data_IF_434831578738
#
_entry.id   IF_434831578738
#
_cell.length_a   1.000
_cell.length_b   1.000
_cell.length_c   1.000
_cell.angle_alpha   90.00
_cell.angle_beta   90.00
_cell.angle_gamma   90.00
#
_symmetry.space_group_name_H-M   'P 1'
#
loop_
_entity.id
_entity.type
_entity.pdbx_description
1 polymer ?
#
# COMPACT_ATOMS: atom_id res chain seq x y z
N UNK A 1 -19.99 -15.97 16.18
CA UNK A 1 -20.92 -15.36 15.01
C UNK A 1 -19.79 -14.05 14.01
N UNK A 2 -18.46 -13.64 14.68
CA UNK A 2 -17.06 -13.37 13.95
C UNK A 2 -17.24 -13.42 12.74
N UNK A 3 -17.35 -15.00 12.98
CA UNK A 3 -16.92 -15.67 11.08
C UNK A 3 -17.93 -15.05 9.99
N UNK A 4 -19.31 -14.33 10.37
CA UNK A 4 -20.56 -14.37 9.42
C UNK A 4 -20.32 -13.01 9.10
N UNK A 5 -19.44 -12.12 9.92
CA UNK A 5 -18.67 -10.75 9.08
C UNK A 5 -17.37 -11.05 8.29
N UNK A 6 -16.48 -11.56 8.27
CA UNK A 6 -15.76 -12.23 7.62
C UNK A 6 -15.84 -12.54 6.42
N UNK A 7 -16.63 -13.59 6.55
CA UNK A 7 -16.98 -14.51 5.19
C UNK A 7 -17.71 -13.20 4.14
N UNK A 8 -18.60 -12.25 4.55
CA UNK A 8 -19.68 -11.76 3.96
C UNK A 8 -18.70 -10.35 3.81
N UNK A 9 -17.44 -10.04 4.22
CA UNK A 9 -16.22 -9.10 4.05
C UNK A 9 -15.90 -9.28 2.96
N UNK A 10 -14.94 -10.37 2.66
CA UNK A 10 -14.35 -11.46 1.58
C UNK A 10 -15.29 -11.65 0.17
N UNK A 11 -16.25 -11.61 0.59
CA UNK A 11 -16.79 -11.83 -1.32
C UNK A 11 -17.58 -10.29 -1.65
N UNK A 12 -17.30 -9.19 -0.41
CA UNK A 12 -17.68 -7.53 -0.82
C UNK A 12 -15.91 -7.67 -1.34
N UNK A 13 -14.71 -7.80 -0.93
CA UNK A 13 -13.59 -7.47 -1.33
C UNK A 13 -13.25 -8.13 -2.68
N UNK A 14 -13.59 -9.38 -2.92
CA UNK A 14 -13.35 -9.89 -4.09
C UNK A 14 -13.87 -9.49 -5.69
N UNK A 15 -14.78 -8.86 -5.16
CA UNK A 15 -15.69 -7.90 -6.40
C UNK A 15 -15.42 -6.31 -6.20
N UNK A 16 -15.11 -5.48 -4.96
CA UNK A 16 -15.02 -4.72 -4.92
C UNK A 16 -13.51 -3.75 -5.49
N UNK A 17 -12.63 -4.94 -5.67
CA UNK A 17 -11.02 -3.99 -6.32
C UNK A 17 -11.62 -3.36 -7.83
N UNK A 18 -13.08 -3.33 -7.90
CA UNK A 18 -13.68 -2.60 -9.17
C UNK A 18 -14.18 -1.54 -8.76
N UNK A 19 -14.79 -0.69 -7.11
CA UNK A 19 -15.13 0.35 -6.49
C UNK A 19 -13.93 0.67 -5.86
N UNK A 20 -13.55 2.27 -6.78
CA UNK A 20 -13.04 3.29 -6.28
C UNK A 20 -13.60 3.54 -4.83
N UNK A 21 -12.50 4.33 -4.24
CA UNK A 21 -12.94 4.19 -2.30
C UNK A 21 -13.88 5.40 -3.01
N UNK A 22 -14.82 5.03 -2.20
CA UNK A 22 -16.34 5.85 -2.52
C UNK A 22 -16.40 6.46 -0.67
N UNK A 23 -15.79 7.73 -0.76
CA UNK A 23 -15.98 8.23 0.13
C UNK A 23 -16.68 9.48 -0.49
N UNK A 24 -18.11 10.10 0.27
CA UNK A 24 -18.85 10.76 -0.61
C UNK A 24 -18.43 12.56 -0.23
N UNK A 25 -18.26 12.46 -1.72
CA UNK A 25 -18.05 13.96 -2.24
C UNK A 25 -16.60 13.83 -3.03
N UNK A 26 -16.20 13.08 -3.31
CA UNK A 26 -15.29 13.35 -4.31
C UNK A 26 -14.91 12.92 -5.58
N UNK A 27 -14.92 13.08 -6.40
CA UNK A 27 -14.69 12.89 -7.99
C UNK A 27 -13.58 12.08 -8.75
N UNK A 28 -13.27 11.42 -9.36
CA UNK A 28 -12.33 10.64 -9.66
C UNK A 28 -11.30 12.14 -10.52
N UNK A 29 -11.83 13.28 -10.92
CA UNK A 29 -11.72 14.11 -11.43
C UNK A 29 -10.69 14.79 -10.60
N UNK A 30 -10.94 14.84 -9.59
CA UNK A 30 -10.43 15.58 -8.27
C UNK A 30 -9.34 14.81 -7.54
N UNK A 31 -8.78 14.04 -8.45
CA UNK A 31 -7.07 13.10 -7.98
C UNK A 31 -6.10 13.36 -9.31
N UNK A 32 -5.04 13.45 -8.16
CA UNK A 32 -3.37 13.33 -8.99
C UNK A 32 -2.75 12.14 -9.00
N UNK A 33 -1.85 12.24 -9.84
CA UNK A 33 -0.67 11.19 -9.60
C UNK A 33 0.88 12.20 -9.48
N UNK A 34 1.95 12.05 -8.60
CA UNK A 34 3.11 11.94 -8.53
C UNK A 34 3.64 10.71 -9.39
N UNK A 35 4.79 10.97 -9.94
CA UNK A 35 5.70 10.17 -11.10
C UNK A 35 6.97 10.16 -10.47
N UNK A 36 7.77 9.48 -9.95
CA UNK A 36 8.99 9.69 -9.33
C UNK A 36 9.97 8.62 -10.60
N UNK A 37 11.72 9.06 -10.44
CA UNK A 37 12.46 8.04 -11.35
C UNK A 37 12.67 6.60 -10.60
N UNK A 38 12.68 7.08 -8.85
CA UNK A 38 13.25 6.28 -8.37
C UNK A 38 12.70 5.49 -6.78
N UNK A 39 11.94 4.53 -6.84
CA UNK A 39 11.35 3.83 -5.63
C UNK A 39 11.31 4.76 -4.60
N UNK A 40 12.75 4.75 -4.20
CA UNK A 40 12.98 5.57 -2.93
C UNK A 40 12.32 6.70 -2.93
N UNK A 41 12.70 7.71 -4.03
CA UNK A 41 11.97 8.78 -3.70
C UNK A 41 10.59 9.05 -3.11
N UNK A 42 9.67 7.87 -4.17
CA UNK A 42 8.44 7.60 -3.58
C UNK A 42 7.96 7.56 -2.25
N UNK A 43 9.24 6.72 -1.76
CA UNK A 43 9.12 6.54 0.25
C UNK A 43 9.25 7.46 0.37
N UNK A 44 10.08 8.29 0.07
CA UNK A 44 10.36 9.60 1.08
C UNK A 44 9.93 10.64 0.42
N UNK A 45 8.84 10.79 -0.32
CA UNK A 45 7.81 11.74 -0.90
C UNK A 45 6.26 11.39 0.20
N UNK A 46 6.47 10.03 0.32
CA UNK A 46 5.07 9.45 1.04
C UNK A 46 5.18 10.04 2.28
N UNK A 47 6.43 9.27 3.07
CA UNK A 47 6.49 10.04 4.54
C UNK A 47 6.85 10.90 4.75
N UNK A 48 6.68 12.07 3.98
CA UNK A 48 6.62 13.23 4.16
C UNK A 48 5.54 13.99 4.37
N UNK A 49 5.25 13.77 2.76
CA UNK A 49 3.23 14.06 2.56
C UNK A 49 2.40 13.15 3.78
N UNK A 50 2.47 12.21 4.43
CA UNK A 50 1.64 12.02 5.39
C UNK A 50 2.32 12.73 6.77
N UNK A 51 3.11 12.69 7.33
CA UNK A 51 3.61 13.54 8.26
C UNK A 51 2.90 14.72 8.36
N UNK A 52 3.08 15.35 7.17
CA UNK A 52 2.50 16.55 6.67
C UNK A 52 0.78 16.73 7.13
N UNK A 53 0.12 15.90 7.16
CA UNK A 53 -0.69 15.29 7.72
C UNK A 53 -1.88 15.55 6.23
N UNK A 54 -0.93 15.05 5.09
CA UNK A 54 -1.58 14.91 3.42
C UNK A 54 -2.55 14.20 3.68
N UNK A 55 -3.74 13.16 3.02
CA UNK A 55 -4.12 11.62 2.46
C UNK A 55 -3.67 11.86 1.11
N UNK A 56 -2.70 10.43 1.38
CA UNK A 56 -1.95 10.59 -0.16
C UNK A 56 -1.84 8.31 0.03
N UNK A 57 -1.84 7.98 -1.18
CA UNK A 57 -1.44 6.70 -1.11
C UNK A 57 -0.93 5.95 -2.59
N UNK A 58 0.17 5.31 -2.06
CA UNK A 58 1.12 4.74 -2.75
C UNK A 58 0.60 3.28 -3.68
N UNK A 59 0.33 3.78 -5.05
CA UNK A 59 -0.36 2.90 -6.11
C UNK A 59 0.78 2.22 -7.09
N UNK A 60 0.39 1.01 -8.06
CA UNK A 60 1.31 1.03 -8.95
C UNK A 60 1.42 1.95 -10.25
N UNK A 61 2.27 2.32 -11.01
CA UNK A 61 1.93 3.27 -11.97
C UNK A 61 1.14 2.41 -13.06
N UNK A 62 0.39 3.25 -13.49
CA UNK A 62 -0.80 3.03 -15.34
C UNK A 62 -0.08 2.74 -16.21
N UNK A 63 -0.08 1.48 -17.06
CA UNK A 63 0.74 0.77 -18.19
C UNK A 63 1.46 1.29 -18.88
N UNK A 64 0.69 3.08 -19.01
CA UNK A 64 1.43 3.85 -19.96
C UNK A 64 2.55 4.84 -19.45
N UNK A 65 2.56 4.76 -17.97
CA UNK A 65 3.77 5.95 -16.73
C UNK A 65 4.97 5.24 -17.01
N UNK A 66 4.60 3.62 -17.28
CA UNK A 66 5.80 2.71 -16.49
C UNK A 66 7.30 3.13 -17.09
N UNK A 67 7.91 4.16 -16.02
CA UNK A 67 9.67 4.39 -15.91
C UNK A 67 10.27 3.73 -15.38
N UNK A 68 10.61 2.44 -15.33
CA UNK A 68 11.50 2.14 -14.26
C UNK A 68 10.86 2.05 -12.57
N UNK A 69 10.31 3.15 -12.21
CA UNK A 69 10.04 2.55 -10.95
C UNK A 69 8.47 2.08 -11.29
N UNK A 70 7.98 1.02 -10.27
CA UNK A 70 6.81 0.98 -10.19
C UNK A 70 5.88 1.58 -9.13
N UNK A 71 6.46 2.32 -8.29
CA UNK A 71 5.25 3.18 -7.49
C UNK A 71 5.00 4.19 -8.16
N UNK A 72 3.26 4.86 -7.90
CA UNK A 72 3.16 6.48 -8.21
C UNK A 72 2.82 6.60 -6.55
N UNK A 73 2.41 8.06 -6.54
CA UNK A 73 1.79 8.33 -4.89
C UNK A 73 0.32 9.35 -5.61
N UNK A 74 -0.49 8.81 -5.26
CA UNK A 74 -2.00 9.30 -5.81
C UNK A 74 -2.24 10.20 -4.67
N UNK A 75 -3.01 11.49 -4.83
CA UNK A 75 -3.18 12.82 -4.00
C UNK A 75 -4.49 13.38 -4.89
N UNK A 76 -5.20 14.22 -4.02
CA UNK A 76 -6.32 15.15 -3.78
C UNK A 76 -5.91 16.02 -5.13
N UNK A 77 -6.09 16.38 -5.80
CA UNK A 77 -5.49 17.50 -6.46
C UNK A 77 -5.62 18.93 -5.65
N UNK A 78 -6.72 19.41 -4.53
CA UNK A 78 -6.70 20.20 -3.64
C UNK A 78 -5.39 20.44 -3.04
N UNK A 79 -5.32 19.83 -2.52
CA UNK A 79 -3.85 19.38 -2.21
C UNK A 79 -2.51 19.86 -2.77
N UNK A 80 -2.19 19.80 -4.29
CA UNK A 80 -1.37 20.09 -5.14
C UNK A 80 -0.24 21.38 -4.89
N UNK A 81 -0.47 22.34 -4.40
CA UNK A 81 0.48 23.52 -4.08
C UNK A 81 1.09 23.33 -2.75
N UNK A 82 0.15 22.61 -1.68
CA UNK A 82 1.05 22.48 -0.72
C UNK A 82 1.85 21.18 -0.63
N UNK A 83 1.67 20.19 -1.48
CA UNK A 83 2.71 18.85 -1.76
C UNK A 83 3.66 19.60 -2.84
N UNK A 84 3.77 21.01 -3.76
CA UNK A 84 4.83 21.33 -4.73
C UNK A 84 5.59 21.57 -3.62
N UNK A 85 5.54 22.88 -2.52
CA UNK A 85 5.90 23.23 -1.42
C UNK A 85 6.93 22.42 -0.78
N UNK A 86 6.35 21.74 0.17
CA UNK A 86 6.71 20.66 0.68
C UNK A 86 8.13 19.16 -0.06
N UNK A 87 7.65 19.07 -1.45
CA UNK A 87 8.44 18.28 -1.91
C UNK A 87 9.90 19.26 -2.36
N UNK A 88 9.51 20.09 -2.41
CA UNK A 88 10.66 21.31 -3.04
C UNK A 88 11.47 21.81 -1.83
N UNK A 89 11.13 22.37 -0.65
CA UNK A 89 11.65 22.13 0.77
C UNK A 89 12.68 20.84 0.88
N UNK A 90 11.95 19.51 0.62
CA UNK A 90 12.68 18.19 1.09
C UNK A 90 13.95 18.03 -0.13
N UNK A 91 13.77 19.30 -1.44
CA UNK A 91 14.45 18.73 -2.51
C UNK A 91 13.81 17.10 -3.19
N UNK A 92 12.90 17.04 -3.05
CA UNK A 92 12.66 15.48 -3.69
C UNK A 92 11.56 16.42 -4.91
N UNK A 93 11.69 15.81 -6.28
CA UNK A 93 11.80 16.70 -7.59
C UNK A 93 10.94 15.59 -8.05
N UNK A 94 9.29 15.53 -8.58
CA UNK A 94 8.92 14.71 -9.29
C UNK A 94 9.14 14.86 -10.37
N UNK A 95 9.28 13.35 -11.24
CA UNK A 95 9.33 13.76 -12.87
C UNK A 95 8.19 14.20 -13.61
N UNK A 96 7.06 14.02 -13.08
CA UNK A 96 5.45 14.23 -13.75
C UNK A 96 4.31 14.50 -12.59
N UNK A 97 3.63 15.82 -12.62
CA UNK A 97 2.47 15.52 -11.85
C UNK A 97 1.12 15.59 -12.78
N UNK A 98 0.88 14.87 -13.14
CA UNK A 98 -0.73 14.22 -13.45
C UNK A 98 -2.06 14.08 -12.74
N UNK A 99 -2.85 15.15 -13.67
CA UNK A 99 -4.35 14.75 -13.04
C UNK A 99 -5.18 13.47 -13.66
N UNK A 100 -5.63 12.65 -12.64
CA UNK A 100 -6.58 11.29 -13.13
C UNK A 100 -7.81 11.72 -13.81
N UNK A 101 -7.91 12.31 -15.37
CA UNK A 101 -8.85 12.75 -15.95
C UNK A 101 -8.93 11.60 -17.41
N UNK A 102 -8.38 10.78 -17.15
CA UNK A 102 -8.01 9.28 -18.47
C UNK A 102 -8.52 8.22 -17.44
N UNK A 103 -9.00 7.38 -18.58
CA UNK A 103 -8.85 6.35 -17.69
C UNK A 103 -7.46 5.51 -17.85
N UNK A 104 -7.32 6.11 -18.87
CA UNK A 104 -5.75 5.86 -19.35
C UNK A 104 -4.26 5.71 -18.19
N UNK A 105 -4.98 6.48 -17.67
CA UNK A 105 -3.85 7.08 -16.37
C UNK A 105 -4.09 6.84 -14.97
N UNK A 106 -5.14 5.62 -14.74
CA UNK A 106 -5.46 5.04 -13.65
C UNK A 106 -4.60 4.43 -12.72
N UNK A 107 -3.68 4.56 -11.62
CA UNK A 107 -3.16 3.74 -11.32
C UNK A 107 -3.74 2.99 -10.66
N UNK A 108 -2.78 1.39 -10.54
CA UNK A 108 -2.92 -0.13 -9.93
C UNK A 108 -2.95 -0.15 -8.96
N UNK A 109 -3.81 -1.22 -8.53
CA UNK A 109 -3.46 -1.24 -6.57
C UNK A 109 -2.06 -2.12 -6.86
N UNK A 110 -1.72 -1.91 -5.66
CA UNK A 110 -0.33 -2.54 -5.26
C UNK A 110 -0.55 -3.73 -4.59
N UNK A 111 -2.04 -3.73 -4.03
CA UNK A 111 -2.47 -5.16 -3.03
C UNK A 111 -3.41 -5.93 -4.25
N UNK A 112 -2.61 -7.08 -3.67
CA UNK A 112 -3.36 -8.15 -3.81
C UNK A 112 -3.77 -9.66 -2.63
N UNK A 113 -5.29 -9.36 -2.65
CA UNK A 113 -5.67 -10.42 -1.70
C UNK A 113 -5.64 -11.42 -1.85
N UNK A 114 -5.38 -12.96 -1.31
CA UNK A 114 -5.89 -14.28 -1.90
C UNK A 114 -6.44 -14.73 -0.60
N UNK A 115 -7.76 -15.19 -0.40
CA UNK A 115 -8.06 -16.14 0.46
C UNK A 115 -7.76 -17.80 0.23
N UNK A 116 -7.37 -18.29 1.26
CA UNK A 116 -7.25 -19.92 0.71
C UNK A 116 -7.77 -20.53 1.90
N UNK A 117 -8.93 -20.36 2.17
CA UNK A 117 -9.96 -21.07 3.35
C UNK A 117 -9.40 -20.26 4.40
N UNK A 118 -8.85 -20.95 5.22
CA UNK A 118 -8.60 -20.81 6.60
C UNK A 118 -6.99 -19.78 6.96
N UNK A 119 -6.73 -19.45 5.71
CA UNK A 119 -5.37 -18.38 5.55
C UNK A 119 -6.05 -16.79 4.53
N UNK A 120 -5.25 -16.15 4.77
CA UNK A 120 -6.04 -15.19 4.15
C UNK A 120 -4.28 -14.61 3.84
N UNK A 121 -4.24 -13.82 2.57
CA UNK A 121 -2.67 -13.76 1.99
C UNK A 121 -2.69 -12.40 1.32
N UNK A 122 -1.69 -11.54 1.81
CA UNK A 122 -1.89 -10.24 1.25
C UNK A 122 -0.65 -9.97 0.50
N UNK A 123 -0.62 -9.61 -0.56
CA UNK A 123 0.49 -9.66 -1.53
C UNK A 123 0.74 -7.86 -1.75
N UNK A 124 1.90 -7.08 -1.38
CA UNK A 124 1.94 -6.08 -1.89
C UNK A 124 3.16 -5.44 -2.66
N UNK A 125 3.04 -5.02 -3.93
CA UNK A 125 4.41 -5.49 -5.08
C UNK A 125 4.71 -6.77 -4.42
N UNK A 126 6.23 -7.13 -4.52
CA UNK A 126 6.88 -8.04 -4.40
C UNK A 126 6.82 -9.06 -2.81
N UNK A 127 6.32 -8.13 -2.25
CA UNK A 127 6.48 -9.30 -0.66
C UNK A 127 4.89 -9.72 -0.31
N UNK A 128 4.63 -10.68 0.47
CA UNK A 128 3.64 -11.51 0.79
C UNK A 128 3.48 -12.03 1.81
N UNK A 129 2.17 -11.78 2.99
CA UNK A 129 2.05 -12.01 4.11
C UNK A 129 0.89 -13.02 4.46
N UNK A 130 0.93 -14.10 4.93
CA UNK A 130 0.05 -14.91 5.27
C UNK A 130 -0.45 -14.99 6.25
N UNK A 131 -1.72 -14.36 7.26
CA UNK A 131 -2.10 -14.98 8.42
C UNK A 131 -3.15 -16.28 8.45
N UNK A 132 -3.45 -16.94 9.47
CA UNK A 132 -4.14 -17.12 10.03
C UNK A 132 -5.53 -16.91 10.51
N UNK A 133 -6.80 -17.19 9.79
CA UNK A 133 -8.31 -16.30 9.95
C UNK A 133 -8.28 -16.69 11.63
N UNK A 134 -8.18 -17.88 12.08
CA UNK A 134 -8.55 -18.45 13.50
C UNK A 134 -8.25 -17.37 14.71
N UNK A 135 -6.68 -16.98 15.00
CA UNK A 135 -6.45 -15.96 15.71
C UNK A 135 -5.33 -15.06 15.45
N UNK A 136 -5.88 -15.08 13.74
CA UNK A 136 -4.59 -13.79 13.33
C UNK A 136 -3.15 -13.56 13.16
N UNK A 137 -2.84 -15.10 13.82
CA UNK A 137 -1.39 -14.97 13.73
C UNK A 137 -0.33 -14.92 12.35
N UNK A 138 0.57 -14.51 12.04
CA UNK A 138 0.79 -14.38 10.74
C UNK A 138 1.72 -15.97 10.84
N UNK A 139 1.47 -17.16 9.92
CA UNK A 139 2.32 -18.26 9.49
C UNK A 139 3.44 -18.12 8.54
N UNK A 140 3.35 -16.80 7.77
CA UNK A 140 4.16 -16.97 6.27
C UNK A 140 4.45 -15.64 5.65
N UNK A 141 5.85 -15.35 5.32
CA UNK A 141 6.25 -13.86 5.47
C UNK A 141 7.19 -14.53 4.05
N UNK A 142 6.95 -14.21 2.75
CA UNK A 142 7.74 -14.30 1.26
C UNK A 142 7.70 -13.99 0.15
N UNK A 143 8.66 -13.52 -0.61
CA UNK A 143 9.34 -12.90 -1.50
C UNK A 143 10.02 -11.75 -1.17
N UNK A 144 9.93 -10.99 -2.17
CA UNK A 144 11.77 -10.15 -2.26
C UNK A 144 13.04 -11.02 -2.36
N UNK A 145 13.99 -10.27 -2.43
CA UNK A 145 15.44 -10.61 -2.78
C UNK A 145 16.18 -9.93 -1.57
N UNK A 146 15.94 -8.87 -0.94
CA UNK A 146 16.35 -8.19 0.07
C UNK A 146 17.15 -8.73 1.23
N UNK A 147 18.06 -8.32 2.09
CA UNK A 147 19.15 -9.13 2.56
C UNK A 147 18.68 -8.63 4.30
N UNK A 148 17.13 -7.95 4.44
CA UNK A 148 16.77 -7.87 5.65
C UNK A 148 15.33 -9.04 5.92
N UNK A 149 14.95 -9.76 4.87
CA UNK A 149 13.73 -10.02 4.68
C UNK A 149 13.94 -11.39 5.17
N UNK A 150 14.94 -12.29 5.39
CA UNK A 150 15.16 -13.82 6.84
C UNK A 150 15.09 -12.77 8.02
N UNK A 151 15.32 -11.90 8.28
CA UNK A 151 15.32 -10.96 9.55
C UNK A 151 13.94 -10.97 9.58
N UNK A 152 13.14 -10.31 9.00
CA UNK A 152 11.75 -9.58 9.11
C UNK A 152 11.07 -11.30 9.14
N UNK A 153 11.16 -12.01 8.27
CA UNK A 153 10.32 -13.33 8.56
C UNK A 153 10.71 -13.91 10.33
N UNK A 154 11.54 -14.10 10.57
CA UNK A 154 12.07 -14.81 12.11
C UNK A 154 11.26 -13.59 13.46
N UNK A 155 11.49 -12.65 13.01
CA UNK A 155 11.02 -11.39 13.80
C UNK A 155 9.49 -11.37 13.60
N UNK A 156 8.31 -12.09 12.60
CA UNK A 156 7.10 -11.74 12.72
C UNK A 156 6.32 -12.67 12.38
N UNK A 157 6.80 -14.02 12.06
CA UNK A 157 6.54 -14.96 12.02
C UNK A 157 5.90 -15.86 13.59
N UNK A 158 5.07 -16.52 13.85
CA UNK A 158 4.44 -16.86 14.81
C UNK A 158 4.04 -15.98 16.17
N UNK A 159 3.74 -14.37 15.38
CA UNK A 159 3.16 -13.54 15.98
C UNK A 159 1.77 -13.12 15.44
N UNK A 160 1.06 -12.71 16.76
CA UNK A 160 -0.64 -12.11 16.07
C UNK A 160 -0.63 -11.08 15.76
N UNK A 161 -1.28 -10.89 14.33
CA UNK A 161 -0.91 -9.44 13.53
C UNK A 161 -1.15 -8.34 14.73
N UNK A 162 -1.86 -8.08 15.82
CA UNK A 162 -2.12 -7.21 16.67
C UNK A 162 -0.73 -7.21 17.75
N UNK A 163 -0.25 -7.89 17.86
CA UNK A 163 0.94 -8.04 18.50
C UNK A 163 2.51 -8.01 18.05
N UNK A 164 2.11 -7.93 16.60
CA UNK A 164 3.67 -7.99 16.05
C UNK A 164 3.97 -6.35 15.43
N UNK A 165 5.51 -6.35 15.54
CA UNK A 165 5.86 -4.64 15.59
C UNK A 165 5.82 -4.96 14.00
N UNK A 166 5.65 -2.95 13.94
CA UNK A 166 5.50 -2.85 11.99
C UNK A 166 6.77 -3.22 11.91
N UNK A 167 6.81 -4.02 10.22
CA UNK A 167 7.57 -4.28 9.85
C UNK A 167 8.43 -3.54 9.02
N UNK A 168 8.26 -1.96 8.88
CA UNK A 168 9.09 -0.96 8.87
C UNK A 168 10.32 -0.45 9.85
N UNK A 169 9.59 -0.89 11.19
CA UNK A 169 10.64 -0.59 12.18
C UNK A 169 12.20 -1.26 12.41
N UNK A 170 11.81 -2.62 11.67
CA UNK A 170 12.75 -4.19 12.12
C UNK A 170 13.39 -3.97 10.59
N UNK A 171 13.15 -3.52 9.59
CA UNK A 171 13.40 -3.68 7.65
C UNK A 171 13.65 -2.16 7.55
N UNK A 172 14.45 -1.80 6.70
CA UNK A 172 14.82 -0.39 6.03
C UNK A 172 14.80 -0.57 4.93
N UNK A 173 14.69 -1.71 3.90
CA UNK A 173 14.85 -2.12 2.46
C UNK A 173 13.30 -1.78 1.74
N UNK A 174 13.21 -1.83 0.44
CA UNK A 174 11.99 -1.67 -0.23
C UNK A 174 11.33 -3.30 0.11
N UNK A 175 12.12 -4.04 0.65
CA UNK A 175 10.95 -5.52 0.84
C UNK A 175 10.05 -4.97 2.15
N UNK A 176 11.21 -4.45 3.36
CA UNK A 176 10.54 -3.98 4.53
C UNK A 176 9.81 -3.35 4.32
N UNK A 177 9.51 -1.99 3.35
CA UNK A 177 8.60 -1.35 3.19
C UNK A 177 7.30 -1.55 2.60
N UNK A 178 7.84 -2.48 1.49
CA UNK A 178 6.77 -3.41 0.91
C UNK A 178 5.58 -4.57 2.01
N UNK A 179 6.56 -5.44 3.02
CA UNK A 179 6.01 -5.79 3.81
C UNK A 179 5.23 -4.93 4.88
N UNK A 180 5.74 -3.88 5.17
CA UNK A 180 4.66 -2.70 5.84
C UNK A 180 3.34 -2.70 5.29
N UNK A 181 3.58 -2.35 3.95
CA UNK A 181 2.13 -1.91 3.17
C UNK A 181 1.19 -3.30 3.21
N UNK A 182 1.66 -4.28 3.10
CA UNK A 182 1.27 -6.02 3.22
C UNK A 182 0.60 -5.58 4.79
N UNK A 183 1.32 -5.80 5.54
CA UNK A 183 0.69 -5.74 7.24
C UNK A 183 -0.29 -4.76 7.34
N UNK A 184 -0.14 -3.10 7.15
CA UNK A 184 -1.42 -2.24 6.73
C UNK A 184 -2.93 -2.64 6.39
N UNK A 185 -2.74 -3.53 5.28
CA UNK A 185 -3.53 -3.89 4.48
C UNK A 185 -4.11 -4.72 5.60
N UNK A 186 -3.24 -5.97 5.72
CA UNK A 186 -3.93 -6.83 6.75
C UNK A 186 -4.49 -6.31 7.95
N UNK A 187 -3.96 -5.39 8.28
CA UNK A 187 -4.87 -5.09 9.80
C UNK A 187 -6.03 -3.90 9.51
N UNK A 188 -5.84 -3.45 8.41
CA UNK A 188 -7.45 -2.85 7.42
C UNK A 188 -8.43 -3.93 7.12
N UNK A 189 -8.16 -5.12 6.87
CA UNK A 189 -8.91 -6.36 6.18
C UNK A 189 -9.79 -6.88 7.87
N UNK A 190 -8.49 -7.16 8.42
CA UNK A 190 -8.87 -7.62 9.87
C UNK A 190 -8.61 -6.79 11.05
N UNK A 191 -9.92 -5.64 11.57
CA UNK A 191 -9.67 -5.06 12.23
C UNK A 191 -9.74 -5.60 13.83
N UNK A 192 -9.38 -5.19 14.97
CA UNK A 192 -9.33 -6.00 15.90
C UNK A 192 -10.78 -5.82 16.84
#
# INVERSE_FOLDING_TARGET
MFWKKIADFTRGVVGAARQGDSRPGYNRSDKGILVFHHTSEVIKAETLLREAGLDVSVKGPPPDLRTGCDLVIEFFLVAQLKIAVLLDNARITPLKVLPLQNLLLEPVSLFHVKDFGDYLMVRAANMKMTIDKTDLRIVNISGGGCPDVPYLADSLVGKTLHEAPPPRSLGHTLCGYALQLAYEELLRICPG
#
